data_IF_986181223897
#
_entry.id   IF_986181223897
#
_cell.length_a   1.000
_cell.length_b   1.000
_cell.length_c   1.000
_cell.angle_alpha   90.00
_cell.angle_beta   90.00
_cell.angle_gamma   90.00
#
_symmetry.space_group_name_H-M   'P 1'
#
loop_
_entity.id
_entity.type
_entity.pdbx_description
1 polymer ?
#
# COMPACT_ATOMS: atom_id res chain seq x y z
N UNK A 1 -9.43 -10.30 -9.95
CA UNK A 1 -8.32 -10.75 -8.74
C UNK A 1 -7.53 -11.59 -9.15
N UNK A 2 -5.90 -11.48 -9.54
CA UNK A 2 -5.78 -12.45 -10.17
C UNK A 2 -4.34 -12.95 -8.85
N UNK A 3 -4.15 -14.18 -9.02
CA UNK A 3 -2.89 -15.06 -8.04
C UNK A 3 -1.79 -15.09 -8.62
N UNK A 4 -0.78 -15.06 -7.83
CA UNK A 4 0.52 -15.46 -8.07
C UNK A 4 1.54 -16.10 -7.23
N UNK A 5 2.30 -17.30 -7.37
CA UNK A 5 2.79 -17.96 -5.99
C UNK A 5 1.99 -18.27 -5.42
N UNK A 6 0.86 -18.06 -5.07
CA UNK A 6 0.05 -18.57 -3.66
C UNK A 6 -0.28 -16.98 -3.42
N UNK A 7 0.24 -15.71 -3.95
CA UNK A 7 -0.17 -14.13 -3.56
C UNK A 7 -1.07 -13.57 -4.21
N UNK A 8 -1.91 -12.67 -3.51
CA UNK A 8 -2.92 -11.84 -3.92
C UNK A 8 -2.36 -11.15 -5.09
N UNK A 9 -2.55 -10.78 -6.27
CA UNK A 9 -2.41 -9.91 -7.32
C UNK A 9 -3.62 -8.68 -7.18
N UNK A 10 -3.55 -7.48 -6.69
CA UNK A 10 -4.75 -6.58 -6.32
C UNK A 10 -3.86 -4.92 -7.49
N UNK A 11 -5.20 -4.93 -8.32
CA UNK A 11 -4.68 -3.29 -8.92
C UNK A 11 -5.80 -2.86 -8.60
N UNK A 12 -5.54 -1.50 -7.70
CA UNK A 12 -6.76 -0.59 -7.06
C UNK A 12 -6.70 0.73 -7.18
N UNK A 13 -7.87 1.21 -7.17
CA UNK A 13 -7.39 2.99 -7.01
C UNK A 13 -8.08 3.61 -5.93
N UNK A 14 -6.89 3.89 -5.44
CA UNK A 14 -7.24 4.58 -4.28
C UNK A 14 -7.27 6.07 -4.01
N UNK A 15 -8.60 6.66 -3.20
CA UNK A 15 -9.35 7.94 -3.47
C UNK A 15 -9.78 7.96 -1.71
N UNK A 16 -8.79 9.33 -0.91
CA UNK A 16 -8.92 9.48 0.30
C UNK A 16 -8.55 8.53 1.10
N UNK A 17 -8.82 8.56 2.21
CA UNK A 17 -8.43 7.53 3.47
C UNK A 17 -8.88 6.32 3.38
N UNK A 18 -8.16 4.71 4.05
CA UNK A 18 -8.43 3.10 3.68
C UNK A 18 -8.44 3.21 5.56
N UNK A 19 -9.11 2.40 5.63
CA UNK A 19 -9.17 1.12 6.73
C UNK A 19 -7.70 0.53 7.61
N UNK A 20 -7.47 0.22 8.42
CA UNK A 20 -6.73 -0.57 8.76
C UNK A 20 -6.27 -1.21 8.79
N UNK A 21 -5.32 -2.01 7.88
CA UNK A 21 -5.48 -3.39 7.40
C UNK A 21 -4.05 -4.09 7.84
N UNK A 22 -3.91 -5.37 8.12
CA UNK A 22 -3.19 -5.93 9.26
C UNK A 22 -3.32 -7.24 8.64
N UNK A 23 -1.68 -8.25 8.60
CA UNK A 23 -1.80 -9.23 8.01
C UNK A 23 -0.60 -10.06 9.06
N UNK A 24 -1.31 -11.18 9.60
CA UNK A 24 -0.51 -11.81 10.66
C UNK A 24 0.92 -12.55 10.05
N UNK A 25 1.03 -13.14 8.57
CA UNK A 25 1.61 -14.21 7.82
C UNK A 25 2.27 -13.23 6.32
N UNK A 26 2.01 -12.74 6.19
CA UNK A 26 2.34 -12.20 4.56
C UNK A 26 2.80 -10.73 5.01
N UNK A 27 3.81 -10.05 4.29
CA UNK A 27 4.32 -8.99 3.67
C UNK A 27 3.35 -8.80 2.24
N UNK A 28 2.75 -7.03 2.26
CA UNK A 28 2.44 -6.70 1.33
C UNK A 28 3.10 -6.02 0.62
N UNK A 29 3.21 -5.88 -1.01
CA UNK A 29 4.00 -4.96 -1.85
C UNK A 29 3.26 -3.93 -2.55
N UNK A 30 3.59 -2.31 -2.27
CA UNK A 30 2.62 -1.61 -3.13
C UNK A 30 3.95 -1.11 -4.19
N UNK A 31 3.07 -0.88 -4.93
CA UNK A 31 4.02 -0.44 -6.49
C UNK A 31 2.37 0.89 -6.70
N UNK A 32 3.23 1.94 -6.94
CA UNK A 32 2.56 2.96 -7.85
C UNK A 32 2.72 3.43 -8.70
N UNK A 33 2.14 3.02 -9.84
CA UNK A 33 1.48 2.87 -11.43
C UNK A 33 1.52 4.58 -11.80
N UNK A 34 0.56 5.28 -10.96
CA UNK A 34 -0.03 6.53 -11.18
C UNK A 34 -0.20 7.55 -10.10
N UNK A 35 0.47 8.78 -9.61
CA UNK A 35 -0.07 9.47 -8.78
C UNK A 35 0.91 9.21 -7.48
N UNK A 36 0.62 9.82 -6.49
CA UNK A 36 1.52 10.02 -5.32
C UNK A 36 0.41 9.21 -4.57
N UNK A 37 0.70 8.20 -3.09
CA UNK A 37 0.22 7.44 -2.39
C UNK A 37 0.86 7.97 -0.50
N UNK A 38 0.17 7.99 0.09
CA UNK A 38 0.79 8.05 1.60
C UNK A 38 0.86 6.73 2.51
N UNK A 39 1.72 6.29 2.60
CA UNK A 39 1.27 4.85 3.36
C UNK A 39 1.54 5.00 4.97
N UNK A 40 0.46 5.11 5.77
CA UNK A 40 0.71 5.31 7.06
C UNK A 40 0.89 3.68 8.00
N UNK A 41 1.87 3.94 8.98
CA UNK A 41 1.79 2.77 9.78
C UNK A 41 1.61 2.99 10.99
N UNK A 42 2.07 2.27 12.11
CA UNK A 42 2.02 2.70 13.14
C UNK A 42 2.77 3.31 14.03
N UNK A 43 4.12 3.04 13.33
CA UNK A 43 5.61 3.74 13.92
C UNK A 43 6.46 4.98 13.09
N UNK A 44 5.28 5.38 11.73
CA UNK A 44 5.69 6.20 10.87
C UNK A 44 4.58 6.18 9.70
N UNK A 45 4.67 7.08 8.71
CA UNK A 45 4.59 7.14 7.64
C UNK A 45 5.83 7.55 6.16
N UNK A 46 5.47 6.49 4.83
CA UNK A 46 5.81 6.70 4.19
C UNK A 46 5.29 7.17 2.85
N UNK A 47 5.80 8.07 1.94
CA UNK A 47 5.52 8.68 0.63
C UNK A 47 5.84 7.89 -0.63
N UNK A 48 5.08 7.33 -1.53
CA UNK A 48 5.35 7.19 -2.57
C UNK A 48 5.09 7.20 -3.98
N UNK A 49 5.87 7.72 -4.93
CA UNK A 49 5.68 8.24 -5.95
C UNK A 49 5.51 6.94 -7.20
N UNK A 50 5.53 7.57 -8.37
CA UNK A 50 5.34 6.82 -9.53
C UNK A 50 6.41 5.92 -9.94
N UNK A 51 6.70 4.80 -9.93
CA UNK A 51 7.66 3.51 -10.25
C UNK A 51 8.28 3.59 -8.69
N UNK A 52 8.12 3.85 -7.65
CA UNK A 52 8.85 3.87 -6.40
C UNK A 52 7.95 2.29 -6.19
N UNK A 53 9.09 1.12 -5.69
CA UNK A 53 7.88 0.16 -5.28
C UNK A 53 8.76 -0.10 -3.99
N UNK A 54 7.74 -0.53 -2.95
CA UNK A 54 8.26 -0.74 -1.30
C UNK A 54 7.50 -1.87 -0.99
N UNK A 55 8.08 -2.65 -0.52
CA UNK A 55 7.69 -3.99 0.64
C UNK A 55 7.34 -3.53 1.80
N UNK A 56 6.37 -3.57 2.46
CA UNK A 56 5.52 -3.06 3.86
C UNK A 56 5.48 -4.50 4.70
N UNK A 57 6.47 -5.18 6.15
CA UNK A 57 5.81 -5.82 6.82
C UNK A 57 4.59 -5.83 7.29
N UNK A 58 3.85 -6.56 7.34
CA UNK A 58 2.78 -6.68 8.11
C UNK A 58 2.40 -6.91 9.13
N UNK A 59 3.62 -6.88 9.95
CA UNK A 59 3.79 -6.89 11.16
C UNK A 59 2.88 -5.08 11.58
N UNK A 60 3.73 -4.59 10.83
CA UNK A 60 2.59 -2.58 10.78
C UNK A 60 1.42 -2.44 10.49
N UNK A 61 0.31 -2.66 10.97
CA UNK A 61 -0.86 -2.39 10.82
C UNK A 61 -0.74 -0.57 10.07
N UNK A 62 -1.05 -0.63 8.58
CA UNK A 62 -0.82 0.42 7.61
C UNK A 62 -2.75 0.87 7.24
N UNK A 63 -2.40 1.72 7.01
CA UNK A 63 -3.36 2.57 6.09
C UNK A 63 -3.37 3.89 5.02
N UNK A 64 -3.98 3.24 3.62
CA UNK A 64 -3.40 4.16 2.75
C UNK A 64 -4.16 5.45 3.12
N UNK A 65 -3.56 6.56 2.60
CA UNK A 65 -3.98 7.61 2.12
C UNK A 65 -3.83 8.43 0.92
N UNK A 66 -4.24 8.39 -0.05
CA UNK A 66 -4.18 8.88 -1.13
C UNK A 66 -4.58 10.62 -1.69
N UNK A 67 -3.19 10.96 -2.00
CA UNK A 67 -3.42 12.96 -1.89
C UNK A 67 -3.03 12.83 -3.52
N UNK A 68 -4.53 13.63 -3.53
CA UNK A 68 -4.72 14.21 -4.75
C UNK A 68 -3.25 15.16 -4.90
N UNK A 69 -2.48 15.02 -6.03
CA UNK A 69 -1.36 15.63 -6.64
C UNK A 69 -2.28 17.12 -6.95
N UNK A 70 -2.32 17.85 -7.61
CA UNK A 70 -2.63 19.18 -8.65
C UNK A 70 -2.21 18.89 -10.07
#
# INVERSE_FOLDING_TARGET
>A
MAAFNGHDVLVVKVKGEFMWIHHDDTDDLFLVLKGQVTIRMRDGKVEQRRSSGQVLRCRNAYRDLWRHGE
#
